data_IF_998891010016
#
_entry.id   IF_998891010016
#
_cell.length_a   1.000
_cell.length_b   1.000
_cell.length_c   1.000
_cell.angle_alpha   90.00
_cell.angle_beta   90.00
_cell.angle_gamma   90.00
#
_symmetry.space_group_name_H-M   'P 1'
#
loop_
_entity.id
_entity.type
_entity.pdbx_description
1 polymer ?
#
# COMPACT_ATOMS: atom_id res chain seq x y z
N UNK A 1 -4.86 1.52 8.90
CA UNK A 1 -3.25 1.42 8.47
C UNK A 1 -2.27 1.77 9.18
N UNK A 2 -1.08 1.27 9.24
CA UNK A 2 -0.04 1.65 9.69
C UNK A 2 1.31 1.24 8.40
N UNK A 3 2.42 2.07 8.98
CA UNK A 3 3.62 1.19 8.35
C UNK A 3 4.09 0.50 9.77
N UNK A 4 5.01 -0.76 9.13
CA UNK A 4 6.17 -1.12 9.95
C UNK A 4 7.30 -1.90 9.83
N UNK A 5 8.29 -1.89 10.43
CA UNK A 5 9.36 -1.46 10.17
C UNK A 5 10.54 -0.50 10.19
N UNK A 6 11.77 -0.51 10.74
CA UNK A 6 12.68 0.28 10.01
C UNK A 6 12.23 0.90 8.30
N UNK A 7 11.94 2.85 8.48
CA UNK A 7 11.94 2.96 6.71
C UNK A 7 13.08 2.97 5.66
N UNK A 8 13.27 1.53 5.20
CA UNK A 8 14.28 1.05 4.02
C UNK A 8 13.77 -0.03 3.64
N UNK A 9 14.31 -1.46 2.76
CA UNK A 9 13.47 -2.34 2.43
C UNK A 9 12.84 -2.91 3.06
N UNK A 10 12.94 -2.99 4.71
CA UNK A 10 12.06 -3.68 5.51
C UNK A 10 10.55 -3.41 5.71
N UNK A 11 10.57 -1.73 5.03
CA UNK A 11 8.95 -1.43 5.24
C UNK A 11 7.88 -1.37 4.41
N UNK A 12 7.13 -1.91 5.64
CA UNK A 12 5.78 -2.74 4.99
C UNK A 12 4.48 -2.33 5.66
N UNK A 13 3.33 -2.32 5.10
CA UNK A 13 2.01 -1.71 5.42
C UNK A 13 0.91 -2.48 6.08
N UNK A 14 0.63 -2.84 7.35
CA UNK A 14 -0.31 -3.30 7.90
C UNK A 14 -1.70 -2.88 8.10
N UNK A 15 -2.82 -3.26 8.82
CA UNK A 15 -3.86 -2.86 9.17
C UNK A 15 -4.08 -3.38 10.53
N UNK A 16 -5.12 -2.89 11.21
CA UNK A 16 -5.19 -3.22 12.64
C UNK A 16 -7.03 -2.37 12.82
N UNK A 17 -7.91 -3.02 13.02
CA UNK A 17 -9.44 -2.25 13.28
C UNK A 17 -9.95 -2.83 14.66
N UNK A 18 -11.07 -1.79 15.10
CA UNK A 18 -11.44 -1.66 16.72
C UNK A 18 -12.70 -0.69 16.39
N UNK A 19 -13.86 -1.41 17.16
CA UNK A 19 -14.97 -0.65 17.34
C UNK A 19 -14.92 0.23 18.34
N UNK A 20 -14.39 0.82 19.03
CA UNK A 20 -13.45 1.97 19.89
C UNK A 20 -12.34 3.17 19.14
N UNK A 21 -12.85 3.95 19.51
CA UNK A 21 -11.25 5.28 18.89
C UNK A 21 -10.00 4.47 19.90
N UNK A 22 -10.47 4.05 21.26
CA UNK A 22 -9.76 3.73 22.42
C UNK A 22 -9.13 2.19 22.08
N UNK A 23 -9.45 1.92 21.35
CA UNK A 23 -9.47 0.31 20.82
C UNK A 23 -10.07 -0.40 21.75
N UNK A 24 -9.86 -2.11 22.13
CA UNK A 24 -8.34 -2.46 21.45
C UNK A 24 -8.47 -2.71 19.91
N UNK A 25 -7.66 -2.85 19.40
CA UNK A 25 -7.21 -2.95 18.21
C UNK A 25 -6.74 -4.32 17.51
N UNK A 26 -7.37 -5.05 17.03
CA UNK A 26 -7.04 -6.07 16.72
C UNK A 26 -6.01 -5.98 15.17
N UNK A 27 -5.03 -6.65 14.71
CA UNK A 27 -4.43 -6.31 13.80
C UNK A 27 -4.90 -7.28 13.07
N UNK A 28 -4.74 -7.23 11.67
CA UNK A 28 -4.87 -8.34 10.08
C UNK A 28 -3.35 -9.45 10.18
N UNK A 29 -2.65 -10.44 11.27
CA UNK A 29 -1.98 -10.93 11.11
C UNK A 29 -0.76 -10.22 10.30
N UNK A 30 -0.11 -10.60 9.18
CA UNK A 30 0.53 -10.22 8.10
C UNK A 30 0.46 -9.23 7.42
N UNK A 31 1.59 -8.10 6.80
CA UNK A 31 1.54 -6.74 6.22
C UNK A 31 0.32 -7.25 4.92
N UNK A 32 -0.77 -6.02 4.62
CA UNK A 32 -1.27 -6.20 3.69
C UNK A 32 -1.09 -5.36 2.06
N UNK A 33 0.32 -4.98 2.10
CA UNK A 33 1.20 -4.55 1.32
C UNK A 33 2.99 -4.77 1.74
N UNK A 34 3.39 -5.65 0.49
CA UNK A 34 5.14 -5.48 0.29
C UNK A 34 5.90 -5.63 -1.18
N UNK A 35 6.92 -5.94 -0.37
CA UNK A 35 7.42 -5.65 -1.61
C UNK A 35 7.59 -6.76 -2.49
N UNK A 36 7.78 -6.18 -4.21
CA UNK A 36 7.94 -7.02 -5.20
C UNK A 36 9.15 -6.76 -6.10
N UNK A 37 9.12 -7.38 -7.72
CA UNK A 37 10.01 -6.90 -8.29
C UNK A 37 10.42 -5.63 -8.83
N UNK A 38 9.12 -4.94 -8.61
CA UNK A 38 9.15 -3.16 -9.60
C UNK A 38 9.31 -2.15 -8.32
N UNK A 39 8.87 -2.73 -6.49
CA UNK A 39 8.84 -1.69 -5.60
C UNK A 39 8.98 -2.09 -4.46
N UNK A 40 9.58 -1.52 -3.82
CA UNK A 40 10.59 -1.58 -2.54
C UNK A 40 9.73 -0.67 -1.40
N UNK A 41 9.54 -1.04 -0.17
CA UNK A 41 9.48 -0.47 1.09
C UNK A 41 7.85 0.40 0.82
N UNK A 42 6.64 -0.30 0.29
CA UNK A 42 5.32 0.24 0.57
C UNK A 42 4.76 0.66 1.62
N UNK A 43 4.22 2.01 2.09
CA UNK A 43 4.55 2.53 3.60
C UNK A 43 3.62 3.64 3.46
N UNK A 44 3.26 4.44 4.56
CA UNK A 44 3.27 5.94 4.68
C UNK A 44 1.62 5.96 4.23
N UNK A 45 0.62 5.39 4.07
CA UNK A 45 -0.21 5.58 2.88
C UNK A 45 -1.16 6.34 4.00
N UNK A 46 -2.27 6.81 3.42
CA UNK A 46 -3.47 7.16 3.28
C UNK A 46 -4.49 6.81 2.37
N UNK A 47 -5.97 6.68 2.66
CA UNK A 47 -7.20 6.51 2.15
C UNK A 47 -7.67 7.78 1.18
N UNK A 48 -8.13 7.42 0.25
CA UNK A 48 -8.74 8.23 -0.49
C UNK A 48 -10.08 7.33 -0.87
N UNK A 49 -11.19 8.37 -1.04
CA UNK A 49 -12.50 7.88 -1.39
C UNK A 49 -12.76 8.29 -2.91
N UNK A 50 -13.18 7.95 -4.22
CA UNK A 50 -13.23 8.62 -5.55
C UNK A 50 -14.77 7.48 -5.99
N UNK A 51 -15.55 8.29 -6.25
CA UNK A 51 -17.03 7.99 -6.55
C UNK A 51 -17.76 6.23 -5.82
N UNK A 52 -17.46 6.12 -4.62
CA UNK A 52 -17.75 5.12 -3.89
C UNK A 52 -16.39 4.16 -3.65
N UNK A 53 -15.48 4.32 -4.53
CA UNK A 53 -14.26 3.52 -4.19
C UNK A 53 -13.10 3.83 -3.33
N UNK A 54 -12.25 3.14 -2.32
CA UNK A 54 -11.43 3.59 -1.80
C UNK A 54 -10.11 2.81 -2.70
N UNK A 55 -9.14 4.08 -2.35
CA UNK A 55 -8.27 3.95 -2.76
C UNK A 55 -7.12 4.19 -1.67
N UNK A 56 -5.78 3.35 -1.82
CA UNK A 56 -4.87 3.30 -0.95
C UNK A 56 -3.82 4.58 -1.77
N UNK A 57 -3.37 5.66 -1.18
CA UNK A 57 -2.33 6.15 -1.65
C UNK A 57 -0.81 6.18 -0.47
N UNK A 58 -0.27 5.95 -1.16
CA UNK A 58 1.13 5.50 -0.43
C UNK A 58 2.97 6.04 -1.62
N UNK A 59 3.58 5.70 -0.57
CA UNK A 59 4.81 5.75 -1.33
C UNK A 59 5.72 4.51 -1.67
N UNK A 60 6.82 4.42 -2.21
CA UNK A 60 7.23 3.04 -2.49
C UNK A 60 8.72 3.72 -3.24
N UNK A 61 10.02 2.83 -3.25
CA UNK A 61 11.23 2.94 -3.98
C UNK A 61 10.76 2.13 -5.41
N UNK A 62 11.24 2.49 -6.38
CA UNK A 62 11.68 1.48 -7.55
C UNK A 62 12.42 0.37 -6.85
N UNK A 63 12.51 -0.82 -7.98
CA UNK A 63 13.69 -1.62 -7.59
C UNK A 63 14.88 -1.59 -8.17
N UNK A 64 15.95 -1.71 -7.81
CA UNK A 64 16.91 -1.96 -9.06
C UNK A 64 17.30 -3.16 -9.47
N UNK A 65 18.22 -2.85 -10.93
CA UNK A 65 18.39 -4.59 -10.94
C UNK A 65 19.55 -5.33 -10.00
N UNK A 66 19.39 -6.77 -9.71
CA UNK A 66 19.65 -7.42 -8.45
C UNK A 66 18.42 -7.33 -6.88
N UNK A 67 17.35 -6.37 -7.24
CA UNK A 67 17.05 -6.32 -5.48
C UNK A 67 17.26 -5.27 -5.11
N UNK A 68 16.35 -4.64 -4.45
CA UNK A 68 16.73 -3.70 -3.11
C UNK A 68 15.94 -2.07 -4.23
N UNK A 69 16.29 -1.22 -2.68
CA UNK A 69 15.92 0.11 -2.87
C UNK A 69 16.23 1.10 -3.89
N UNK A 70 16.27 1.73 -5.39
CA UNK A 70 16.97 2.64 -6.03
C UNK A 70 16.31 3.87 -5.47
N UNK A 71 17.35 4.07 -4.18
CA UNK A 71 17.09 5.62 -3.10
C UNK A 71 17.81 6.38 -4.31
N UNK A 72 18.40 6.34 -5.18
CA UNK A 72 19.10 7.93 -5.86
C UNK A 72 17.86 8.44 -6.65
N UNK A 73 16.85 7.72 -7.32
CA UNK A 73 15.60 8.32 -7.01
C UNK A 73 14.62 8.96 -6.52
N UNK A 74 14.73 8.37 -5.37
CA UNK A 74 13.84 8.67 -3.91
C UNK A 74 12.77 7.83 -4.09
N UNK A 75 11.18 8.28 -3.57
CA UNK A 75 10.31 7.37 -3.65
C UNK A 75 9.33 8.35 -4.57
N UNK A 76 8.26 7.38 -5.34
CA UNK A 76 7.22 7.22 -5.88
C UNK A 76 5.58 7.35 -5.34
N UNK A 77 5.18 8.23 -5.58
CA UNK A 77 3.90 8.34 -5.28
C UNK A 77 3.24 7.36 -5.66
N UNK A 78 2.23 6.03 -5.60
CA UNK A 78 1.44 5.40 -5.95
C UNK A 78 0.21 5.32 -5.15
N UNK A 79 -0.57 4.51 -6.09
CA UNK A 79 -2.11 4.51 -6.13
C UNK A 79 -2.59 3.28 -6.00
N UNK A 80 -3.44 2.59 -5.18
CA UNK A 80 -3.82 1.63 -5.82
C UNK A 80 -5.48 1.21 -4.95
N UNK A 81 -6.39 0.43 -6.07
CA UNK A 81 -7.49 0.15 -5.86
C UNK A 81 -7.63 -0.71 -3.98
N UNK A 82 -8.48 -0.30 -2.90
CA UNK A 82 -8.61 -1.28 -1.61
C UNK A 82 -9.85 -1.72 -2.38
N UNK A 83 -9.69 -3.07 -2.39
CA UNK A 83 -11.29 -4.38 -2.11
C UNK A 83 -11.20 -4.47 -1.05
N UNK A 84 -12.56 -4.44 -0.33
CA UNK A 84 -13.08 -4.80 1.00
C UNK A 84 -13.23 -6.12 0.80
N UNK A 85 -12.23 -7.09 1.82
CA UNK A 85 -12.88 -8.60 1.73
C UNK A 85 -13.53 -9.03 3.55
N UNK A 86 -14.56 -9.61 3.47
CA UNK A 86 -14.74 -9.95 5.26
C UNK A 86 -14.17 -8.80 6.20
N UNK A 87 -14.76 -7.47 5.64
CA UNK A 87 -14.30 -6.38 6.19
C UNK A 87 -12.76 -5.74 6.88
N UNK A 88 -12.05 -6.73 5.65
CA UNK A 88 -10.43 -5.94 5.51
C UNK A 88 -10.14 -5.49 4.23
N UNK A 89 -9.64 -4.57 4.13
CA UNK A 89 -8.15 -3.72 2.96
C UNK A 89 -7.55 -4.83 2.50
N UNK A 90 -8.00 -5.28 0.97
CA UNK A 90 -7.11 -5.88 0.54
C UNK A 90 -6.41 -5.16 -0.80
N UNK A 91 -5.17 -4.88 -1.04
CA UNK A 91 -4.62 -3.80 -2.07
C UNK A 91 -3.63 -5.04 -3.34
N UNK A 92 -4.42 -5.04 -4.11
CA UNK A 92 -3.73 -5.75 -5.39
C UNK A 92 -3.66 -7.50 -4.90
N UNK A 93 -2.80 -7.61 -5.58
CA UNK A 93 -2.32 -9.20 -4.89
C UNK A 93 -1.39 -9.26 -3.31
N UNK A 94 -1.13 -8.60 -2.39
CA UNK A 94 -0.62 -8.14 -1.22
C UNK A 94 0.67 -7.32 -1.47
N UNK A 95 0.73 -6.47 -2.78
CA UNK A 95 2.10 -5.95 -3.01
C UNK A 95 1.55 -4.85 -3.91
N UNK A 96 1.94 -4.07 -4.53
CA UNK A 96 1.82 -2.88 -5.20
C UNK A 96 1.83 -3.15 -6.42
N UNK A 97 0.73 -2.14 -7.70
CA UNK A 97 0.60 -2.78 -8.93
C UNK A 97 1.59 -2.47 -9.74
N UNK A 98 1.92 -3.51 -10.64
CA UNK A 98 3.23 -3.12 -11.52
C UNK A 98 2.91 -2.88 -12.60
N UNK A 99 2.02 -2.11 -13.19
CA UNK A 99 1.68 -1.88 -14.91
C UNK A 99 0.31 -0.89 -14.42
N UNK A 100 0.14 0.21 -15.46
CA UNK A 100 -0.97 0.89 -15.07
C UNK A 100 -1.97 0.31 -15.07
N UNK A 101 -3.19 0.93 -14.16
CA UNK A 101 -4.61 0.84 -13.44
C UNK A 101 -5.38 1.66 -14.21
N UNK A 102 -6.47 1.07 -13.87
CA UNK A 102 -7.58 1.79 -15.03
C UNK A 102 -7.55 2.73 -13.59
N UNK A 103 -7.72 3.94 -14.10
CA UNK A 103 -8.27 5.09 -13.27
C UNK A 103 -10.15 4.83 -12.98
N UNK A 104 -10.50 5.21 -11.71
CA UNK A 104 -12.34 4.82 -11.67
C UNK A 104 -12.83 5.77 -12.30
N UNK A 105 -12.48 6.46 -13.44
CA UNK A 105 -13.66 7.24 -14.22
C UNK A 105 -13.79 6.64 -15.39
N UNK A 106 -12.04 6.23 -15.95
CA UNK A 106 -11.65 5.67 -16.81
C UNK A 106 -11.16 6.70 -18.26
N UNK A 107 -10.86 8.32 -17.00
CA UNK A 107 -9.73 9.56 -17.80
C UNK A 107 -8.31 8.81 -17.33
N UNK A 108 -7.86 8.63 -18.39
CA UNK A 108 -6.19 8.87 -18.35
C UNK A 108 -5.71 10.61 -17.42
N UNK A 109 -4.85 10.21 -16.44
CA UNK A 109 -4.41 11.07 -15.78
C UNK A 109 -3.62 12.19 -16.74
#
# INVERSE_FOLDING_TARGET
>A
FYSGNVYDERYRTGVARATAVGGPYEKRGEPILQNNEAWVGPGHGSVVRINEVDYFTYHAWPTLPGGGANRDVGRYGLVDRIRWVDGWPQISDGTPSRTPQAWPDGLEP
#
